data_IF_554699016922
#
_entry.id   IF_554699016922
#
_cell.length_a   1.000
_cell.length_b   1.000
_cell.length_c   1.000
_cell.angle_alpha   90.00
_cell.angle_beta   90.00
_cell.angle_gamma   90.00
#
_symmetry.space_group_name_H-M   'P 1'
#
loop_
_entity.id
_entity.type
_entity.pdbx_description
1 polymer ?
#
# COMPACT_ATOMS: atom_id res chain seq x y z
N UNK A 1 -8.23 38.46 15.06
CA UNK A 1 -7.94 38.31 13.65
C UNK A 1 -6.60 37.16 14.07
N UNK A 2 -5.57 36.76 14.85
CA UNK A 2 -4.10 36.59 14.97
C UNK A 2 -4.33 34.87 15.51
N UNK A 3 -5.37 34.46 16.13
CA UNK A 3 -5.34 32.78 16.52
C UNK A 3 -5.64 31.69 15.75
N UNK A 4 -6.03 31.79 14.51
CA UNK A 4 -6.33 30.89 13.51
C UNK A 4 -5.34 30.49 12.71
N UNK A 5 -4.58 31.27 12.44
CA UNK A 5 -3.23 31.27 11.46
C UNK A 5 -1.96 30.67 12.59
N UNK A 6 -1.91 30.36 13.31
CA UNK A 6 -1.16 29.75 14.47
C UNK A 6 -1.42 27.89 14.34
N UNK A 7 -2.65 27.83 14.46
CA UNK A 7 -3.63 26.80 14.63
C UNK A 7 -3.04 26.01 13.49
N UNK A 8 -3.27 26.78 12.36
CA UNK A 8 -2.60 25.59 10.92
C UNK A 8 -1.42 25.35 10.67
N UNK A 9 -0.45 26.24 11.45
CA UNK A 9 1.00 26.11 11.47
C UNK A 9 1.17 25.20 12.48
N UNK A 10 0.93 24.61 13.73
CA UNK A 10 0.59 23.42 14.17
C UNK A 10 1.72 24.27 15.76
N UNK A 11 1.59 25.25 16.38
CA UNK A 11 2.62 25.72 17.15
C UNK A 11 1.08 26.14 18.51
N UNK A 12 0.90 25.74 19.61
CA UNK A 12 0.15 26.39 20.46
C UNK A 12 0.65 27.07 21.52
N UNK A 13 0.30 27.87 22.39
CA UNK A 13 1.05 29.03 23.22
C UNK A 13 1.93 27.93 24.55
N UNK A 14 2.88 28.51 24.10
CA UNK A 14 4.09 27.31 24.81
C UNK A 14 4.09 26.15 24.51
N UNK A 15 5.83 26.16 24.12
CA UNK A 15 6.43 25.25 23.89
C UNK A 15 6.19 23.67 24.37
N UNK A 16 5.61 23.22 24.70
CA UNK A 16 5.53 21.94 25.11
C UNK A 16 5.45 20.94 24.10
N UNK A 17 6.68 19.91 24.21
CA UNK A 17 6.95 18.84 23.12
C UNK A 17 6.03 17.84 23.41
N UNK A 18 4.78 17.77 22.95
CA UNK A 18 3.63 16.62 22.90
C UNK A 18 4.68 15.50 22.25
N UNK A 19 4.19 14.25 22.73
CA UNK A 19 4.49 13.05 22.39
C UNK A 19 3.78 12.51 20.99
N UNK A 20 4.20 11.99 20.16
CA UNK A 20 3.88 11.74 19.05
C UNK A 20 2.30 11.76 18.51
N UNK A 21 2.05 10.20 19.76
CA UNK A 21 0.93 9.93 20.29
C UNK A 21 -0.21 10.15 20.09
N UNK A 22 -0.18 11.77 21.04
CA UNK A 22 -0.74 12.74 21.37
C UNK A 22 -1.46 13.43 20.22
N UNK A 23 0.16 14.00 19.32
CA UNK A 23 0.34 15.01 18.35
C UNK A 23 -0.82 14.94 17.09
N UNK A 24 -0.88 12.96 16.59
CA UNK A 24 -1.44 12.56 15.60
C UNK A 24 -2.76 11.39 16.49
N UNK A 25 -2.99 11.72 17.07
CA UNK A 25 -4.51 10.92 18.06
C UNK A 25 -5.56 11.33 16.72
N UNK A 26 -5.94 12.64 16.17
CA UNK A 26 -7.16 12.28 15.45
C UNK A 26 -6.63 11.89 13.90
N UNK A 27 -5.48 11.29 13.79
CA UNK A 27 -5.11 10.36 12.31
C UNK A 27 -4.94 8.69 13.07
N UNK A 28 -5.40 8.21 13.99
CA UNK A 28 -5.71 7.09 14.26
C UNK A 28 -6.87 5.89 13.07
N UNK A 29 -6.32 5.25 12.57
CA UNK A 29 -7.40 4.45 11.75
C UNK A 29 -8.45 3.82 12.94
N UNK A 30 -9.44 4.58 11.80
CA UNK A 30 -10.75 3.61 12.64
C UNK A 30 -10.93 1.83 13.20
N UNK A 31 -10.01 1.51 12.13
CA UNK A 31 -8.95 -0.06 12.18
C UNK A 31 -7.92 -0.06 12.88
N UNK A 32 -7.88 -0.25 14.53
CA UNK A 32 -6.07 -0.26 14.92
C UNK A 32 -4.83 -0.99 14.14
N UNK A 33 -5.71 -1.71 13.56
CA UNK A 33 -4.90 -2.73 12.48
C UNK A 33 -4.40 -2.73 10.87
N UNK A 34 -5.19 -1.20 10.74
CA UNK A 34 -5.62 -1.20 9.14
C UNK A 34 -4.36 -0.26 8.27
N UNK A 35 -4.44 -0.38 7.05
CA UNK A 35 -3.38 0.67 6.76
C UNK A 35 -3.39 2.33 6.96
N UNK A 36 -2.75 2.74 7.72
CA UNK A 36 -2.31 3.95 8.01
C UNK A 36 -1.92 5.16 6.83
N UNK A 37 -2.04 6.29 6.55
CA UNK A 37 -1.76 7.43 5.76
C UNK A 37 -0.66 7.58 6.06
N UNK A 38 0.51 7.39 5.37
CA UNK A 38 1.34 7.75 5.22
C UNK A 38 2.18 8.26 3.95
N UNK A 39 2.15 9.92 3.35
CA UNK A 39 2.68 10.07 2.23
C UNK A 39 4.01 9.74 1.75
N UNK A 40 4.15 9.43 0.66
CA UNK A 40 5.55 9.10 -0.03
C UNK A 40 5.97 10.11 -0.68
N UNK A 41 7.55 10.21 -0.92
CA UNK A 41 8.08 11.68 -0.94
C UNK A 41 7.71 11.67 -2.79
N UNK A 42 7.68 12.95 -3.50
CA UNK A 42 7.12 13.05 -4.87
C UNK A 42 7.98 12.08 -5.28
N UNK A 43 9.27 11.96 -5.59
CA UNK A 43 9.79 10.76 -6.24
C UNK A 43 9.79 9.63 -6.35
N UNK A 44 9.10 9.35 -5.24
CA UNK A 44 8.92 7.60 -4.99
C UNK A 44 7.26 7.23 -5.57
N UNK A 45 6.80 8.80 -5.54
CA UNK A 45 5.26 8.50 -6.12
C UNK A 45 4.94 8.59 -7.66
N UNK A 46 6.47 9.48 -8.08
CA UNK A 46 6.06 9.39 -9.37
C UNK A 46 7.05 7.99 -9.82
N UNK A 47 8.09 7.49 -9.19
CA UNK A 47 8.29 6.55 -9.56
C UNK A 47 7.03 4.54 -9.45
N UNK A 48 6.44 5.15 -8.42
CA UNK A 48 5.12 3.95 -8.82
C UNK A 48 4.05 4.06 -9.67
N UNK A 49 3.82 5.67 -10.18
CA UNK A 49 3.11 5.93 -11.14
C UNK A 49 3.65 5.43 -11.96
N UNK A 50 4.97 5.57 -12.64
CA UNK A 50 5.86 5.14 -13.86
C UNK A 50 5.52 3.88 -14.15
N UNK A 51 5.93 3.21 -12.70
CA UNK A 51 5.52 1.43 -12.77
C UNK A 51 4.42 1.14 -13.00
N UNK A 52 3.08 1.79 -12.45
CA UNK A 52 1.93 1.55 -13.07
C UNK A 52 1.48 1.60 -14.28
N UNK A 53 2.18 2.93 -14.92
CA UNK A 53 1.54 3.47 -16.24
C UNK A 53 2.21 2.29 -16.97
N UNK A 54 3.49 2.11 -16.98
CA UNK A 54 4.19 0.86 -18.04
C UNK A 54 3.59 -0.31 -17.71
N UNK A 55 2.78 -0.77 -16.92
CA UNK A 55 2.28 -2.14 -16.93
C UNK A 55 0.79 -2.12 -17.22
N UNK A 56 0.47 -1.07 -17.16
CA UNK A 56 -1.15 -1.11 -17.71
C UNK A 56 -1.33 -0.32 -19.18
N UNK A 57 0.03 0.32 -19.60
CA UNK A 57 0.54 0.49 -21.50
C UNK A 57 0.43 -1.05 -22.14
N UNK A 58 1.82 -2.06 -21.25
CA UNK A 58 1.69 -3.14 -21.69
C UNK A 58 0.42 -4.01 -21.85
N UNK A 59 -0.39 -3.97 -21.01
CA UNK A 59 -1.54 -4.81 -21.30
C UNK A 59 -2.57 -4.42 -22.39
N UNK A 60 -2.55 -3.17 -22.40
CA UNK A 60 -3.31 -1.79 -23.35
C UNK A 60 -2.92 -2.34 -24.63
N UNK A 61 -2.09 -2.52 -24.87
CA UNK A 61 -0.83 -2.58 -25.99
C UNK A 61 -1.18 -3.86 -26.53
N UNK A 62 -0.23 -5.18 -26.03
CA UNK A 62 -0.41 -6.23 -26.34
C UNK A 62 -2.20 -7.05 -25.98
N UNK A 63 -2.89 -6.63 -25.37
CA UNK A 63 -4.76 -7.13 -25.38
C UNK A 63 -4.74 -8.53 -24.99
N UNK A 64 -4.06 -9.53 -25.20
CA UNK A 64 -3.90 -11.01 -25.42
C UNK A 64 -2.51 -11.32 -24.40
N UNK A 65 -2.35 -10.92 -23.71
CA UNK A 65 -0.90 -11.11 -22.54
C UNK A 65 -1.80 -11.61 -21.38
N UNK A 66 -1.77 -12.53 -20.92
CA UNK A 66 -1.81 -13.15 -19.25
C UNK A 66 -2.18 -11.92 -18.39
N UNK A 67 -2.73 -12.74 -17.21
CA UNK A 67 -2.42 -11.88 -16.05
C UNK A 67 -0.38 -11.84 -15.86
N UNK A 68 -0.04 -12.28 -16.28
CA UNK A 68 2.14 -11.68 -16.31
C UNK A 68 2.29 -10.42 -15.85
N UNK A 69 0.91 -9.20 -16.68
CA UNK A 69 1.79 -7.85 -16.09
C UNK A 69 1.36 -7.57 -14.64
N UNK A 70 -0.02 -7.76 -14.84
CA UNK A 70 -0.50 -8.30 -13.32
C UNK A 70 1.07 -8.71 -12.27
N UNK A 71 1.27 -9.92 -12.78
CA UNK A 71 2.16 -10.76 -11.57
C UNK A 71 4.06 -9.96 -11.45
N UNK A 72 4.25 -9.36 -12.57
CA UNK A 72 5.51 -8.78 -12.30
C UNK A 72 5.03 -7.39 -11.71
N UNK A 73 4.08 -6.67 -12.34
CA UNK A 73 3.50 -5.56 -11.35
C UNK A 73 3.69 -5.57 -9.98
N UNK A 74 2.81 -7.11 -9.23
CA UNK A 74 2.33 -7.60 -7.96
C UNK A 74 3.95 -7.29 -7.26
N UNK A 75 4.76 -8.54 -7.73
CA UNK A 75 5.98 -8.16 -7.46
C UNK A 75 6.97 -7.03 -7.08
N UNK A 76 7.19 -6.19 -8.08
CA UNK A 76 7.62 -5.01 -7.93
C UNK A 76 7.16 -4.22 -6.55
N UNK A 77 5.64 -4.11 -6.72
CA UNK A 77 5.16 -3.08 -5.97
C UNK A 77 5.45 -4.08 -4.30
N UNK A 78 5.28 -5.20 -4.15
CA UNK A 78 5.24 -6.08 -2.71
C UNK A 78 6.78 -5.28 -2.43
N UNK A 79 7.48 -5.10 -3.63
CA UNK A 79 8.86 -4.83 -2.88
C UNK A 79 9.22 -3.51 -2.75
N UNK A 80 8.50 -2.75 -3.53
CA UNK A 80 8.31 -1.50 -2.82
C UNK A 80 7.61 -1.40 -2.04
N UNK A 81 6.52 -1.35 -1.32
CA UNK A 81 5.74 -1.34 -0.17
C UNK A 81 6.91 -1.27 1.22
N UNK A 82 7.66 -3.22 1.06
CA UNK A 82 8.29 -3.84 2.07
C UNK A 82 9.73 -2.36 2.34
N UNK A 83 10.44 -1.78 1.10
CA UNK A 83 11.62 -0.54 1.28
C UNK A 83 10.49 0.32 2.19
N UNK A 84 9.82 0.80 1.83
CA UNK A 84 8.98 1.39 2.79
C UNK A 84 8.71 1.54 4.02
N UNK A 85 8.21 0.29 4.49
CA UNK A 85 8.05 -0.32 5.81
C UNK A 85 8.87 -0.47 6.57
N UNK A 86 10.00 -0.90 5.77
CA UNK A 86 11.53 -1.07 6.48
C UNK A 86 11.68 0.49 6.91
N UNK A 87 11.54 1.20 6.51
CA UNK A 87 11.91 3.40 7.09
C UNK A 87 11.20 3.34 8.10
N UNK A 88 10.07 2.62 8.38
CA UNK A 88 9.53 2.93 9.36
C UNK A 88 9.94 1.94 10.69
N UNK A 89 10.52 1.32 10.51
CA UNK A 89 11.02 0.29 11.92
C UNK A 89 11.82 0.73 12.53
N UNK A 90 11.81 1.41 13.71
CA UNK A 90 12.45 2.15 15.21
C UNK A 90 13.83 1.44 14.76
N UNK A 91 14.76 1.74 15.03
CA UNK A 91 16.05 1.21 15.81
C UNK A 91 16.01 0.97 17.17
N UNK A 92 16.23 -0.96 16.99
CA UNK A 92 15.96 -1.26 18.28
C UNK A 92 16.99 -0.80 19.25
N UNK A 93 16.62 -0.12 20.50
CA UNK A 93 17.65 0.53 21.35
C UNK A 93 18.19 -0.47 21.66
N UNK A 94 20.09 -0.86 21.31
CA UNK A 94 20.75 -1.97 21.78
C UNK A 94 21.00 -2.35 23.30
N UNK A 95 19.92 -3.13 23.87
CA UNK A 95 20.01 -4.03 25.09
C UNK A 95 21.29 -4.43 25.28
N UNK A 96 22.32 -4.07 25.49
CA UNK A 96 23.45 -4.34 25.91
C UNK A 96 23.37 -4.94 27.27
N UNK A 97 23.97 -6.79 27.22
CA UNK A 97 23.99 -6.93 28.54
C UNK A 97 25.46 -6.60 28.97
N UNK A 98 26.12 -7.17 30.09
CA UNK A 98 26.95 -7.52 31.47
C UNK A 98 28.23 -7.45 30.56
N UNK A 99 28.18 -8.46 29.64
CA UNK A 99 29.17 -9.28 28.58
C UNK A 99 29.36 -8.36 27.22
N UNK A 100 29.01 -7.29 26.94
CA UNK A 100 28.58 -6.47 25.45
C UNK A 100 27.91 -7.15 23.95
N UNK A 101 28.05 -8.43 24.49
CA UNK A 101 27.42 -9.30 23.78
C UNK A 101 26.29 -8.57 23.04
N UNK A 102 25.18 -8.79 21.83
CA UNK A 102 24.30 -8.26 22.01
C UNK A 102 23.55 -9.51 21.11
N UNK A 103 23.02 -10.60 22.28
CA UNK A 103 22.82 -11.98 21.63
C UNK A 103 21.54 -12.10 20.72
N UNK A 104 21.24 -12.41 19.46
CA UNK A 104 20.09 -12.94 18.95
C UNK A 104 19.78 -11.43 18.13
N UNK A 105 20.61 -10.12 17.80
CA UNK A 105 19.77 -8.95 16.84
C UNK A 105 19.09 -9.40 16.01
N UNK A 106 20.33 -10.55 15.06
CA UNK A 106 19.92 -10.69 13.55
C UNK A 106 18.57 -11.22 13.31
N UNK A 107 18.75 -11.99 14.72
CA UNK A 107 17.75 -13.40 14.30
C UNK A 107 16.18 -12.66 14.60
N UNK A 108 16.36 -11.74 16.15
CA UNK A 108 15.04 -10.50 16.46
C UNK A 108 14.98 -9.62 14.83
N UNK A 109 15.72 -9.11 14.36
CA UNK A 109 15.53 -8.56 13.37
C UNK A 109 14.94 -9.45 12.14
N UNK A 110 15.23 -10.35 11.98
CA UNK A 110 14.66 -11.54 10.38
C UNK A 110 13.45 -11.47 10.91
N UNK A 111 12.90 -11.97 12.01
CA UNK A 111 11.77 -12.19 12.63
C UNK A 111 11.04 -11.07 12.58
N UNK A 112 11.15 -9.75 12.50
CA UNK A 112 10.34 -8.76 12.14
C UNK A 112 10.32 -8.74 10.64
N UNK A 113 11.12 -8.51 10.44
CA UNK A 113 11.28 -8.72 8.45
C UNK A 113 10.48 -9.44 8.53
N UNK A 114 10.39 -10.67 8.08
CA UNK A 114 9.21 -11.50 7.61
C UNK A 114 7.70 -11.79 8.26
N UNK A 115 7.62 -11.10 9.32
CA UNK A 115 6.22 -10.24 9.77
C UNK A 115 5.78 -9.48 9.03
N UNK A 116 6.67 -8.47 8.91
CA UNK A 116 6.40 -7.41 7.84
C UNK A 116 5.95 -8.16 6.31
N UNK A 117 7.07 -8.97 5.88
CA UNK A 117 6.78 -9.55 4.49
C UNK A 117 5.84 -10.06 4.43
N UNK A 118 5.50 -10.87 5.29
CA UNK A 118 4.35 -11.33 5.08
C UNK A 118 3.02 -10.99 5.24
N UNK A 119 2.83 -10.15 5.68
CA UNK A 119 2.23 -8.63 6.06
C UNK A 119 1.19 -8.16 4.52
N UNK A 120 2.74 -7.36 4.17
CA UNK A 120 2.57 -7.30 3.09
C UNK A 120 2.03 -8.18 1.65
N UNK A 121 2.72 -9.26 1.46
CA UNK A 121 2.11 -10.27 0.95
C UNK A 121 0.57 -10.39 1.07
N UNK A 122 0.22 -10.83 2.20
CA UNK A 122 -1.41 -10.58 2.13
C UNK A 122 -1.87 -10.10 1.94
N UNK A 123 -1.73 -8.35 1.95
CA UNK A 123 -2.34 -7.63 1.75
C UNK A 123 -2.92 -6.96 0.33
N UNK A 124 -1.24 -7.14 -0.43
CA UNK A 124 -1.03 -6.92 -2.19
C UNK A 124 -2.07 -8.28 -2.99
N UNK A 125 -1.90 -9.37 -2.04
CA UNK A 125 -2.90 -10.07 -2.46
C UNK A 125 -4.58 -10.12 -2.02
N UNK A 126 -4.95 -9.50 -0.90
CA UNK A 126 -6.10 -9.17 -0.83
C UNK A 126 -6.62 -7.93 -2.39
N UNK A 127 -5.61 -7.36 -1.95
CA UNK A 127 -5.56 -5.67 -3.20
C UNK A 127 -5.60 -6.57 -4.56
N UNK A 128 -5.01 -7.47 -5.07
CA UNK A 128 -5.62 -8.17 -6.42
C UNK A 128 -6.40 -8.88 -6.51
N UNK A 129 -6.85 -9.53 -5.22
CA UNK A 129 -8.15 -10.19 -5.40
C UNK A 129 -9.32 -9.51 -5.14
N UNK A 130 -9.40 -8.36 -4.94
CA UNK A 130 -10.66 -7.57 -4.84
C UNK A 130 -11.20 -7.12 -6.54
N UNK A 131 -10.35 -6.47 -7.21
CA UNK A 131 -10.72 -6.04 -8.84
C UNK A 131 -11.32 -7.12 -9.24
N UNK A 132 -10.56 -8.65 -9.04
CA UNK A 132 -11.45 -9.66 -9.89
C UNK A 132 -12.42 -9.75 -9.09
N UNK A 133 -12.90 -10.41 -7.40
CA UNK A 133 -14.26 -9.99 -7.29
C UNK A 133 -15.41 -9.18 -7.68
N UNK A 134 -15.17 -8.19 -7.47
CA UNK A 134 -15.42 -6.90 -8.15
C UNK A 134 -15.59 -6.73 -9.71
N UNK A 135 -15.25 -6.86 -10.49
CA UNK A 135 -14.89 -7.60 -12.10
C UNK A 135 -16.30 -8.99 -12.29
N UNK A 136 -16.36 -9.74 -11.37
CA UNK A 136 -16.92 -10.93 -11.29
C UNK A 136 -18.46 -10.94 -10.69
N UNK A 137 -18.27 -9.97 -9.55
CA UNK A 137 -19.59 -10.08 -9.11
C UNK A 137 -20.46 -9.09 -10.01
N UNK A 138 -19.56 -7.93 -10.80
CA UNK A 138 -20.56 -7.21 -11.92
C UNK A 138 -21.31 -8.12 -12.88
N UNK A 139 -20.59 -9.07 -13.60
CA UNK A 139 -21.07 -9.66 -13.84
C UNK A 139 -22.16 -10.45 -13.24
N UNK A 140 -22.42 -11.36 -12.47
CA UNK A 140 -23.42 -11.77 -11.46
C UNK A 140 -24.51 -11.07 -11.70
N UNK A 141 -24.50 -9.90 -11.64
CA UNK A 141 -25.38 -9.51 -11.33
C UNK A 141 -25.97 -8.81 -12.40
N UNK A 142 -25.50 -8.45 -13.54
CA UNK A 142 -25.95 -8.42 -14.99
C UNK A 142 -26.78 -10.05 -15.35
N UNK A 143 -26.13 -10.94 -14.56
CA UNK A 143 -26.47 -12.50 -15.49
C UNK A 143 -28.11 -12.45 -14.10
N UNK A 144 -27.66 -12.28 -13.29
CA UNK A 144 -28.93 -12.40 -11.87
C UNK A 144 -30.38 -11.14 -12.65
N UNK A 145 -30.18 -10.09 -13.69
CA UNK A 145 -30.87 -9.74 -13.82
C UNK A 145 -31.69 -10.19 -15.10
N UNK A 146 -31.13 -11.16 -15.64
CA UNK A 146 -31.76 -11.74 -16.94
C UNK A 146 -30.91 -11.22 -18.28
N UNK A 147 -29.72 -10.50 -18.31
CA UNK A 147 -29.44 -10.00 -19.11
C UNK A 147 -28.18 -10.74 -19.94
N UNK A 148 -27.85 -10.46 -21.30
CA UNK A 148 -26.67 -11.09 -21.92
C UNK A 148 -25.61 -9.96 -21.86
N UNK A 149 -24.47 -10.64 -20.76
CA UNK A 149 -23.29 -9.97 -20.80
C UNK A 149 -22.67 -9.62 -21.89
N UNK A 150 -21.98 -7.83 -21.80
CA UNK A 150 -21.56 -7.56 -22.93
C UNK A 150 -20.29 -7.79 -23.02
N UNK A 151 -20.24 -7.96 -24.75
CA UNK A 151 -19.47 -8.45 -25.05
C UNK A 151 -17.25 -7.64 -25.00
N UNK A 152 -17.91 -6.32 -25.07
CA UNK A 152 -17.04 -5.45 -24.06
C UNK A 152 -16.35 -5.34 -23.09
N UNK A 153 -17.12 -6.02 -22.17
CA UNK A 153 -16.69 -6.64 -20.60
C UNK A 153 -16.25 -7.60 -20.65
N UNK A 154 -16.29 -8.27 -21.22
CA UNK A 154 -16.11 -9.79 -21.44
C UNK A 154 -14.74 -9.66 -22.42
N UNK A 155 -14.67 -9.36 -23.42
CA UNK A 155 -13.34 -9.31 -24.01
C UNK A 155 -12.24 -8.66 -23.14
N UNK A 156 -12.23 -7.42 -22.59
CA UNK A 156 -11.47 -6.45 -21.58
C UNK A 156 -11.07 -6.91 -20.68
N UNK A 157 -11.60 -8.49 -19.90
CA UNK A 157 -11.25 -8.78 -18.74
C UNK A 157 -9.97 -8.34 -18.36
N UNK A 158 -8.90 -8.92 -18.72
CA UNK A 158 -7.32 -8.97 -18.22
C UNK A 158 -6.96 -7.36 -18.42
N UNK A 159 -7.32 -6.35 -18.71
CA UNK A 159 -7.15 -4.88 -18.98
C UNK A 159 -8.09 -4.51 -18.17
N UNK A 160 -9.43 -5.15 -17.70
CA UNK A 160 -10.24 -4.04 -16.91
C UNK A 160 -9.12 -4.82 -15.30
N UNK A 161 -8.99 -5.87 -14.79
CA UNK A 161 -8.31 -6.27 -13.56
C UNK A 161 -7.20 -5.64 -13.68
N UNK A 162 -6.16 -5.69 -14.08
CA UNK A 162 -4.76 -5.43 -14.32
C UNK A 162 -4.70 -3.58 -14.21
N UNK A 163 -5.69 -3.21 -15.10
CA UNK A 163 -5.45 -1.57 -15.02
C UNK A 163 -5.90 -0.89 -13.41
N UNK A 164 -6.90 -1.68 -13.07
CA UNK A 164 -7.72 -1.00 -11.87
C UNK A 164 -7.03 -1.60 -10.23
N UNK A 165 -6.04 -2.70 -10.88
CA UNK A 165 -4.76 -3.09 -9.83
C UNK A 165 -3.66 -2.55 -9.63
N UNK A 166 -3.71 -1.88 -11.14
CA UNK A 166 -2.24 -0.99 -11.02
C UNK A 166 -2.73 0.26 -10.32
N UNK A 167 -3.84 1.35 -10.39
CA UNK A 167 -4.06 2.52 -9.73
C UNK A 167 -4.45 1.77 -8.26
N UNK A 168 -4.70 0.53 -8.01
CA UNK A 168 -4.80 0.50 -6.56
C UNK A 168 -3.23 0.33 -6.10
N UNK A 169 -2.77 -0.22 -6.18
CA UNK A 169 -1.19 -0.31 -5.85
C UNK A 169 -0.41 0.78 -6.13
N UNK A 170 -0.38 1.81 -6.84
CA UNK A 170 0.22 2.86 -6.67
C UNK A 170 -0.56 3.89 -5.53
N UNK A 171 -1.85 3.86 -5.23
CA UNK A 171 -2.35 4.21 -4.39
C UNK A 171 -2.22 4.13 -3.06
N UNK A 172 -2.05 2.81 -2.95
CA UNK A 172 -1.47 1.82 -1.77
C UNK A 172 0.16 2.32 -1.43
N UNK A 173 1.16 2.01 -2.41
CA UNK A 173 2.50 2.03 -1.96
C UNK A 173 2.76 3.49 -1.78
N UNK A 174 1.99 4.87 -2.10
CA UNK A 174 2.34 6.18 -2.11
C UNK A 174 1.74 6.78 -0.88
N UNK A 175 0.37 6.14 -1.14
CA UNK A 175 -0.61 7.05 0.14
C UNK A 175 -0.35 6.43 1.70
N UNK A 176 -0.42 5.15 1.78
CA UNK A 176 -0.28 4.20 2.68
C UNK A 176 0.52 3.08 3.40
N UNK A 177 0.94 2.85 4.33
CA UNK A 177 1.48 1.98 5.12
C UNK A 177 0.91 0.55 5.82
#
# INVERSE_FOLDING_TARGET
>A
MKPLLLKKKGVTFGSFKVSKDIRYADKMPIIPWGPRYSKSPKNDMLINLAISAVFSAWIAIKRNVEYKPLQFMSFVFVYRIFEKLKSFEAPSTPTYNEEGEENGRGLKMGKRLLRSLSLVFAFSALYLLHPWYAYTGILNVIEYMGSSIPIALYSNQELIVTASSALMLYVMASYYR
#
